data_IF_509208132501
#
_entry.id   IF_509208132501
#
_cell.length_a   1.000
_cell.length_b   1.000
_cell.length_c   1.000
_cell.angle_alpha   90.00
_cell.angle_beta   90.00
_cell.angle_gamma   90.00
#
_symmetry.space_group_name_H-M   'P 1'
#
loop_
_entity.id
_entity.type
_entity.pdbx_description
1 polymer ?
#
# COMPACT_ATOMS: atom_id res chain seq x y z
N UNK A 1 31.26 7.61 -3.67
CA UNK A 1 31.35 9.03 -2.21
C UNK A 1 30.63 7.49 -1.36
N UNK A 2 31.42 7.89 -0.07
CA UNK A 2 30.82 6.49 1.08
C UNK A 2 29.36 7.02 1.48
N UNK A 3 28.22 6.11 1.37
CA UNK A 3 27.24 6.07 1.56
C UNK A 3 26.98 6.72 2.92
N UNK A 4 25.95 7.55 3.17
CA UNK A 4 25.30 8.54 4.22
C UNK A 4 24.54 7.25 5.42
N UNK A 5 24.44 7.39 7.01
CA UNK A 5 24.46 6.41 7.69
C UNK A 5 22.86 6.52 7.83
N UNK A 6 21.86 6.22 7.82
CA UNK A 6 20.59 6.64 8.06
C UNK A 6 20.47 6.78 10.15
N UNK A 7 20.64 7.61 10.52
CA UNK A 7 20.19 8.00 11.91
C UNK A 7 18.45 8.59 12.15
N UNK A 8 17.75 7.68 13.14
CA UNK A 8 16.30 7.52 13.35
C UNK A 8 16.66 8.81 14.47
N UNK A 9 16.10 9.34 13.93
CA UNK A 9 15.86 10.71 14.93
C UNK A 9 14.36 11.21 15.04
N UNK A 10 13.33 10.38 14.28
CA UNK A 10 12.21 10.93 14.50
C UNK A 10 11.37 9.81 14.42
N UNK A 11 9.56 9.52 15.19
CA UNK A 11 9.04 8.26 14.61
C UNK A 11 8.69 8.55 13.13
N UNK A 12 9.20 7.33 12.32
CA UNK A 12 8.73 6.98 11.06
C UNK A 12 7.32 6.30 10.85
N UNK A 13 6.67 6.76 10.20
CA UNK A 13 5.47 6.45 9.06
C UNK A 13 5.47 6.27 8.27
N UNK A 14 4.71 5.26 7.44
CA UNK A 14 4.88 5.08 6.48
C UNK A 14 3.23 5.72 5.52
N UNK A 15 2.82 6.66 5.08
CA UNK A 15 1.60 7.39 4.32
C UNK A 15 1.88 7.29 2.64
N UNK A 16 0.57 7.50 2.42
CA UNK A 16 0.64 7.34 0.52
C UNK A 16 -0.83 7.96 0.09
N UNK A 17 -0.79 7.99 -0.95
CA UNK A 17 -1.53 8.88 -1.97
C UNK A 17 -2.39 7.48 -2.86
N UNK A 18 -4.01 7.65 -2.34
CA UNK A 18 -4.77 7.08 -3.10
C UNK A 18 -6.01 8.11 -3.82
N UNK A 19 -6.31 7.47 -4.86
CA UNK A 19 -7.80 7.64 -5.40
C UNK A 19 -8.03 7.86 -6.92
N UNK A 20 -8.41 8.38 -7.37
CA UNK A 20 -9.21 8.73 -9.17
C UNK A 20 -7.66 8.97 -9.77
N UNK A 21 -7.51 8.40 -10.68
CA UNK A 21 -6.62 9.20 -12.03
C UNK A 21 -6.84 10.31 -12.44
N UNK A 22 -5.75 11.13 -12.45
CA UNK A 22 -6.16 12.45 -12.71
C UNK A 22 -6.65 13.62 -11.65
N UNK A 23 -6.72 12.91 -10.37
CA UNK A 23 -7.15 13.91 -9.24
C UNK A 23 -6.00 14.54 -8.61
N UNK A 24 -4.44 13.89 -9.20
CA UNK A 24 -3.45 14.66 -8.89
C UNK A 24 -2.93 14.10 -7.49
N UNK A 25 -2.96 13.42 -7.54
CA UNK A 25 -1.59 11.87 -6.48
C UNK A 25 -0.39 12.60 -7.13
N UNK A 26 0.45 12.54 -7.53
CA UNK A 26 1.95 12.54 -7.66
C UNK A 26 1.84 14.15 -8.17
N UNK A 27 1.26 14.48 -7.85
CA UNK A 27 1.32 16.31 -8.41
C UNK A 27 1.38 17.02 -6.54
N UNK A 28 0.92 16.44 -5.51
CA UNK A 28 0.49 16.47 -4.21
C UNK A 28 1.64 15.89 -4.24
N UNK A 29 2.03 14.89 -4.07
CA UNK A 29 3.38 14.15 -3.77
C UNK A 29 4.64 15.51 -4.18
N UNK A 30 4.78 15.97 -5.57
CA UNK A 30 5.79 16.74 -5.62
C UNK A 30 5.72 17.71 -4.83
N UNK A 31 4.35 18.69 -4.37
CA UNK A 31 3.87 19.31 -4.21
C UNK A 31 4.26 19.62 -2.28
N UNK A 32 3.94 18.20 -1.95
CA UNK A 32 4.57 18.13 -0.45
C UNK A 32 6.07 18.09 -0.03
N UNK A 33 7.06 17.63 -1.01
CA UNK A 33 8.47 17.04 -0.69
C UNK A 33 8.46 18.75 -0.92
N UNK A 34 8.73 19.23 -2.07
CA UNK A 34 8.78 20.54 -2.43
C UNK A 34 8.24 21.56 -1.03
N UNK A 35 7.24 22.30 -0.97
CA UNK A 35 6.99 22.82 0.59
C UNK A 35 7.43 22.67 1.73
N UNK A 36 7.52 21.14 1.75
CA UNK A 36 8.18 20.95 3.38
C UNK A 36 9.91 21.24 3.55
N UNK A 37 10.14 20.95 2.04
CA UNK A 37 11.75 21.02 2.26
C UNK A 37 11.82 22.82 2.10
N UNK A 38 11.31 23.40 1.27
CA UNK A 38 10.93 25.25 1.25
C UNK A 38 10.65 25.70 2.73
N UNK A 39 10.05 25.52 3.23
CA UNK A 39 9.11 26.19 4.25
C UNK A 39 10.05 25.52 6.00
N UNK A 40 10.55 24.25 5.45
CA UNK A 40 11.36 23.62 6.86
C UNK A 40 12.70 23.08 7.18
N UNK A 41 13.30 23.75 5.44
CA UNK A 41 14.94 23.25 5.10
C UNK A 41 15.38 21.88 5.34
N UNK A 42 14.52 20.94 5.17
CA UNK A 42 14.49 19.18 5.99
C UNK A 42 14.09 18.68 4.31
N UNK A 43 15.48 17.57 4.43
CA UNK A 43 15.04 16.98 2.96
C UNK A 43 15.31 17.21 1.45
N UNK A 44 14.74 17.00 0.63
CA UNK A 44 15.27 17.21 -0.68
C UNK A 44 13.61 16.95 -1.72
N UNK A 45 13.39 18.32 -2.23
CA UNK A 45 12.20 18.34 -3.02
C UNK A 45 12.65 17.37 -4.10
N UNK A 46 11.28 16.67 -4.51
CA UNK A 46 11.78 15.28 -5.92
C UNK A 46 10.71 16.50 -7.03
N UNK A 47 11.33 16.70 -7.44
CA UNK A 47 10.53 16.81 -9.02
C UNK A 47 9.49 16.15 -9.47
N UNK A 48 8.57 16.47 -9.90
CA UNK A 48 6.74 15.58 -10.37
C UNK A 48 7.90 14.04 -11.60
N UNK A 49 9.09 14.79 -12.24
CA UNK A 49 9.40 13.82 -13.06
C UNK A 49 10.20 12.99 -12.55
N UNK A 50 10.88 13.43 -11.47
CA UNK A 50 11.77 12.14 -10.73
C UNK A 50 10.41 11.13 -9.59
N UNK A 51 9.22 11.55 -9.68
CA UNK A 51 8.68 10.74 -9.14
C UNK A 51 7.92 9.56 -9.81
N UNK A 52 7.60 10.07 -11.13
CA UNK A 52 7.09 9.32 -12.16
C UNK A 52 8.53 8.77 -13.11
N UNK A 53 8.85 7.51 -13.18
CA UNK A 53 10.26 7.57 -13.51
C UNK A 53 10.47 6.40 -14.88
N UNK A 54 9.75 5.78 -14.82
CA UNK A 54 9.28 4.85 -16.21
C UNK A 54 9.17 5.99 -17.58
N UNK A 55 9.64 5.14 -18.60
CA UNK A 55 9.50 6.09 -19.82
C UNK A 55 7.58 6.21 -20.37
N UNK A 56 7.33 4.99 -20.05
CA UNK A 56 5.70 4.49 -20.50
C UNK A 56 4.97 5.42 -19.20
N UNK A 57 5.43 5.66 -17.99
CA UNK A 57 4.59 6.61 -16.85
C UNK A 57 4.70 8.04 -17.44
N UNK A 58 5.68 8.75 -18.11
CA UNK A 58 6.07 9.90 -18.62
C UNK A 58 5.44 9.70 -19.49
N UNK A 59 4.95 8.92 -20.87
CA UNK A 59 4.29 9.19 -22.31
C UNK A 59 3.13 8.84 -22.01
N UNK A 60 2.67 8.53 -21.20
CA UNK A 60 1.40 8.21 -21.26
C UNK A 60 0.52 9.48 -19.96
N UNK A 61 1.27 10.28 -18.57
CA UNK A 61 0.87 10.93 -17.93
C UNK A 61 0.09 10.12 -16.68
N UNK A 62 0.69 9.27 -16.38
CA UNK A 62 -0.14 8.10 -15.56
C UNK A 62 0.98 7.42 -14.70
N UNK A 63 0.51 7.27 -13.84
CA UNK A 63 1.51 6.56 -12.91
C UNK A 63 1.20 5.04 -12.90
N UNK A 64 2.10 4.13 -13.30
CA UNK A 64 1.83 2.85 -13.09
C UNK A 64 2.61 1.98 -12.37
N UNK A 65 3.10 1.99 -11.83
CA UNK A 65 3.88 1.20 -10.73
C UNK A 65 4.39 2.45 -9.28
N UNK A 66 3.91 2.08 -7.94
CA UNK A 66 4.39 2.41 -6.85
C UNK A 66 5.77 3.08 -6.91
N UNK A 67 5.75 4.89 -6.45
CA UNK A 67 6.69 4.98 -6.31
C UNK A 67 6.97 5.79 -4.74
N UNK A 68 8.59 5.59 -4.67
CA UNK A 68 8.75 5.51 -3.08
C UNK A 68 9.42 6.93 -2.45
N UNK A 69 8.99 7.86 -1.65
CA UNK A 69 9.67 9.39 -1.78
C UNK A 69 9.92 8.98 -0.10
N UNK A 70 11.17 9.98 0.06
CA UNK A 70 11.10 10.36 1.72
C UNK A 70 11.27 11.87 1.76
N UNK A 71 10.62 12.33 2.84
CA UNK A 71 10.47 13.62 3.76
C UNK A 71 10.09 14.00 5.19
N UNK A 72 10.44 14.78 5.57
CA UNK A 72 10.47 15.09 7.26
C UNK A 72 9.41 16.45 7.80
N UNK A 73 8.48 16.31 8.73
CA UNK A 73 8.21 17.26 9.21
C UNK A 73 9.24 17.60 10.17
N UNK A 74 9.00 18.54 11.24
CA UNK A 74 9.80 19.00 12.12
C UNK A 74 9.42 17.47 13.50
N UNK A 75 8.21 17.13 12.82
CA UNK A 75 8.27 15.64 14.17
C UNK A 75 7.99 14.38 13.87
N UNK A 76 8.43 14.45 12.41
CA UNK A 76 7.73 12.81 12.04
C UNK A 76 8.99 13.08 10.61
N UNK A 77 9.17 10.97 10.44
CA UNK A 77 10.02 11.07 9.18
C UNK A 77 9.26 9.88 8.54
N UNK A 78 8.65 10.70 6.91
CA UNK A 78 7.33 9.72 6.68
C UNK A 78 8.59 9.00 5.23
N UNK A 79 8.19 8.11 4.94
CA UNK A 79 7.87 6.78 3.43
C UNK A 79 6.63 7.43 2.86
N UNK A 80 6.45 7.59 1.93
CA UNK A 80 5.31 8.11 1.16
C UNK A 80 5.24 7.04 -0.34
N UNK A 81 4.46 6.74 -0.27
CA UNK A 81 4.06 5.60 -1.57
C UNK A 81 2.82 5.99 -2.61
N UNK A 82 3.42 6.44 -3.32
CA UNK A 82 2.53 7.12 -4.61
C UNK A 82 1.89 6.02 -5.23
N UNK A 83 0.66 5.92 -5.29
CA UNK A 83 -0.38 5.01 -5.90
C UNK A 83 -0.82 5.05 -7.34
N UNK A 84 -0.71 4.13 -7.76
CA UNK A 84 -1.56 4.05 -9.17
C UNK A 84 -2.94 4.49 -9.00
N UNK A 85 -3.71 5.11 -9.78
CA UNK A 85 -4.76 5.58 -10.19
C UNK A 85 -6.03 4.74 -10.81
N UNK A 86 -5.29 4.26 -12.04
CA UNK A 86 -6.03 3.26 -13.40
C UNK A 86 -6.10 2.02 -12.77
N UNK A 87 -7.61 1.60 -13.16
CA UNK A 87 -7.86 0.56 -12.82
C UNK A 87 -6.95 -0.88 -13.27
N UNK A 88 -6.41 -0.71 -14.47
CA UNK A 88 -5.46 -1.80 -15.24
C UNK A 88 -4.28 -1.82 -14.11
N UNK A 89 -3.67 -1.13 -13.11
CA UNK A 89 -2.97 -1.05 -12.12
C UNK A 89 -3.28 -1.82 -10.93
N UNK A 90 -4.89 -1.80 -10.22
CA UNK A 90 -4.79 -1.87 -9.09
C UNK A 90 -3.73 -3.27 -8.24
N UNK A 91 -3.34 -3.99 -8.97
CA UNK A 91 -2.74 -4.74 -8.38
C UNK A 91 -1.40 -4.09 -7.41
N UNK A 92 -0.61 -2.86 -8.22
CA UNK A 92 0.29 -2.00 -7.98
C UNK A 92 -0.62 -1.36 -6.41
N UNK A 93 -1.54 -0.89 -6.54
CA UNK A 93 -2.48 0.00 -5.59
C UNK A 93 -2.48 -0.75 -4.41
N UNK A 94 -3.16 -2.22 -4.27
CA UNK A 94 -3.02 -3.41 -3.24
C UNK A 94 -1.84 -3.29 -2.80
N UNK A 95 -0.78 -3.49 -3.15
CA UNK A 95 0.43 -3.71 -3.19
C UNK A 95 1.00 -2.55 -1.81
N UNK A 96 1.05 -1.27 -2.82
CA UNK A 96 1.37 0.09 -1.96
C UNK A 96 0.51 0.40 -0.88
N UNK A 97 -0.90 0.73 -0.75
CA UNK A 97 -1.94 0.61 0.32
C UNK A 97 -1.82 -0.15 1.14
N UNK A 98 -0.74 -1.68 1.53
CA UNK A 98 -0.68 -2.43 2.44
C UNK A 98 0.38 -2.33 2.92
N UNK A 99 1.33 -1.41 2.44
CA UNK A 99 2.21 -1.02 3.26
C UNK A 99 1.89 0.67 4.14
N UNK A 100 0.77 1.08 4.18
CA UNK A 100 0.26 2.36 4.78
C UNK A 100 -0.11 2.40 6.19
N UNK A 101 0.14 3.09 7.12
CA UNK A 101 -0.27 3.15 8.69
C UNK A 101 -1.10 4.04 8.40
N UNK A 102 -1.67 5.20 6.81
CA UNK A 102 -2.21 5.65 7.27
C UNK A 102 -2.07 6.00 5.78
N UNK A 103 -3.66 6.41 4.76
CA UNK A 103 -3.41 7.02 3.45
C UNK A 103 -4.44 8.46 3.09
N UNK A 104 -3.58 9.16 2.69
CA UNK A 104 -4.11 10.49 1.76
C UNK A 104 -4.75 10.08 0.44
N UNK A 105 -6.22 10.34 0.77
CA UNK A 105 -7.33 10.42 -0.59
C UNK A 105 -7.57 11.43 -1.00
N UNK A 106 -6.88 11.35 -2.43
CA UNK A 106 -6.92 12.61 -2.59
C UNK A 106 -8.41 12.90 -3.86
N UNK A 107 -9.40 13.92 -4.22
CA UNK A 107 -10.37 13.94 -4.55
C UNK A 107 -10.36 15.21 -5.07
N UNK A 108 -10.65 15.42 -6.84
CA UNK A 108 -10.77 16.64 -7.42
C UNK A 108 -11.87 17.06 -7.10
N UNK A 109 -12.17 18.46 -6.22
CA UNK A 109 -13.58 19.58 -6.57
C UNK A 109 -13.92 19.64 -7.51
N UNK A 110 -13.37 19.67 -8.76
CA UNK A 110 -13.79 20.11 -10.08
C UNK A 110 -15.16 18.31 -10.25
N UNK A 111 -14.28 17.20 -9.90
CA UNK A 111 -15.02 15.62 -10.52
C UNK A 111 -15.96 15.38 -9.52
N UNK A 112 -15.55 15.47 -7.95
CA UNK A 112 -16.00 14.97 -6.89
C UNK A 112 -15.55 13.33 -6.89
N UNK A 113 -16.23 12.14 -5.86
CA UNK A 113 -15.65 11.07 -5.78
C UNK A 113 -16.28 10.27 -7.08
N UNK A 114 -14.87 9.64 -7.29
CA UNK A 114 -15.46 8.62 -9.24
C UNK A 114 -15.51 7.44 -8.28
N UNK A 115 -15.41 6.50 -9.70
CA UNK A 115 -15.09 5.28 -9.28
C UNK A 115 -13.90 4.67 -9.31
N UNK A 116 -12.84 4.64 -9.49
CA UNK A 116 -11.13 4.40 -8.62
C UNK A 116 -11.52 5.11 -7.17
N UNK A 117 -12.12 5.78 -6.38
CA UNK A 117 -12.25 6.48 -5.70
C UNK A 117 -13.14 5.49 -4.36
N UNK A 118 -14.03 5.23 -5.01
CA UNK A 118 -14.82 3.95 -4.35
C UNK A 118 -14.07 2.81 -3.96
N UNK A 119 -13.20 2.25 -5.22
CA UNK A 119 -12.81 1.32 -5.19
C UNK A 119 -11.41 1.11 -4.33
N UNK A 120 -10.76 2.43 -4.32
CA UNK A 120 -9.21 2.45 -3.84
C UNK A 120 -9.92 2.30 -2.35
N UNK A 121 -11.02 2.96 -1.70
CA UNK A 121 -11.61 3.34 -0.06
C UNK A 121 -11.70 1.78 -0.25
N UNK A 122 -12.31 1.11 -0.66
CA UNK A 122 -13.10 -0.20 -0.48
C UNK A 122 -11.58 -1.15 0.10
N UNK A 123 -10.51 -1.04 -1.32
CA UNK A 123 -9.39 -1.75 -0.91
C UNK A 123 -8.48 -1.86 0.27
N UNK A 124 -8.48 -0.28 0.24
CA UNK A 124 -7.90 0.26 1.54
C UNK A 124 -8.31 -0.34 2.66
N UNK A 125 -9.82 -0.28 2.85
CA UNK A 125 -9.88 -1.39 4.26
C UNK A 125 -10.24 -2.51 4.22
N UNK A 126 -10.24 -3.43 3.18
CA UNK A 126 -9.19 -4.46 3.11
C UNK A 126 -8.42 -4.93 3.56
N UNK A 127 -7.65 -4.22 2.53
CA UNK A 127 -6.06 -4.58 2.88
C UNK A 127 -5.06 -4.04 4.87
N UNK A 128 -6.30 -2.96 5.09
CA UNK A 128 -6.00 -2.80 6.54
C UNK A 128 -5.28 -1.45 6.85
N UNK A 129 -5.51 -0.87 6.38
CA UNK A 129 -5.23 1.12 6.54
C UNK A 129 -6.20 1.01 7.24
N UNK A 130 -5.67 1.81 8.85
CA UNK A 130 -6.36 1.93 9.85
C UNK A 130 -7.28 3.76 9.89
N UNK A 131 -6.18 4.92 9.05
CA UNK A 131 -6.41 5.92 8.53
C UNK A 131 -6.77 6.53 7.82
N UNK A 132 -7.61 7.21 7.26
CA UNK A 132 -7.80 8.18 5.80
C UNK A 132 -7.43 9.59 6.20
N UNK A 133 -7.58 10.56 5.63
CA UNK A 133 -7.16 12.15 5.18
C UNK A 133 -7.16 12.06 4.26
N UNK A 134 -8.26 13.13 4.01
CA UNK A 134 -8.36 13.51 2.91
C UNK A 134 -7.92 14.81 2.31
N UNK A 135 -6.95 14.81 1.13
CA UNK A 135 -7.21 16.20 0.03
C UNK A 135 -7.95 16.65 -0.60
N UNK A 136 -8.92 17.60 -0.95
CA UNK A 136 -10.00 17.94 -1.85
C UNK A 136 -8.92 18.75 -2.71
N UNK A 137 -8.58 18.10 -3.82
CA UNK A 137 -7.93 18.80 -4.40
C UNK A 137 -8.44 20.03 -5.98
N UNK A 138 -7.51 20.64 -6.43
CA UNK A 138 -7.72 21.27 -7.52
C UNK A 138 -9.07 22.51 -7.05
N UNK A 139 -8.91 23.01 -5.99
CA UNK A 139 -10.33 24.02 -5.34
C UNK A 139 -9.63 25.36 -5.79
N UNK A 140 -8.72 25.63 -6.25
CA UNK A 140 -8.65 27.05 -7.46
C UNK A 140 -9.51 27.11 -8.93
N UNK A 141 -9.75 25.83 -9.26
CA UNK A 141 -11.20 25.86 -9.96
C UNK A 141 -12.04 25.83 -9.66
N UNK A 142 -12.67 25.78 -8.88
CA UNK A 142 -13.99 26.41 -7.94
C UNK A 142 -14.17 27.20 -7.48
N UNK A 143 -14.68 28.29 -7.90
CA UNK A 143 -15.10 29.60 -7.52
C UNK A 143 -16.35 29.45 -6.64
N UNK A 144 -17.53 28.27 -6.36
CA UNK A 144 -18.64 28.51 -5.88
C UNK A 144 -18.20 27.18 -4.53
N UNK A 145 -18.29 28.09 -3.04
CA UNK A 145 -17.87 27.52 -1.89
C UNK A 145 -19.13 26.26 -1.56
N UNK A 146 -20.52 26.69 -2.38
CA UNK A 146 -21.77 25.66 -2.40
C UNK A 146 -21.32 24.78 -3.33
N UNK A 147 -20.32 24.49 -3.86
CA UNK A 147 -20.39 23.05 -4.56
C UNK A 147 -18.56 22.39 -4.47
N UNK A 148 -18.03 23.31 -3.32
CA UNK A 148 -17.03 22.41 -2.37
C UNK A 148 -17.69 21.65 -1.02
N UNK A 149 -18.84 22.58 -0.84
CA UNK A 149 -19.15 22.01 0.16
C UNK A 149 -20.19 20.58 -0.01
N UNK A 150 -20.75 20.77 -0.79
CA UNK A 150 -21.45 19.58 -1.59
C UNK A 150 -20.17 18.31 -2.09
N UNK A 151 -19.24 18.51 -2.81
CA UNK A 151 -18.19 17.48 -2.93
C UNK A 151 -17.41 17.04 -1.63
N UNK A 152 -17.52 17.46 -0.85
CA UNK A 152 -17.28 17.63 0.77
C UNK A 152 -18.26 16.34 1.30
N UNK A 153 -19.27 16.58 1.31
CA UNK A 153 -20.35 16.31 1.68
C UNK A 153 -20.40 14.96 1.33
N UNK A 154 -20.14 14.63 0.33
CA UNK A 154 -19.76 13.72 -0.66
C UNK A 154 -18.88 12.83 -0.69
N UNK A 155 -18.12 12.91 -0.31
CA UNK A 155 -16.77 12.50 0.38
C UNK A 155 -16.84 11.98 1.75
N UNK A 156 -17.50 12.55 2.58
CA UNK A 156 -17.65 11.86 3.75
C UNK A 156 -18.59 10.50 3.73
N UNK A 157 -20.15 10.97 3.13
CA UNK A 157 -21.09 9.92 3.21
C UNK A 157 -20.26 8.56 2.50
N UNK A 158 -19.32 8.70 1.45
CA UNK A 158 -19.05 7.77 0.55
C UNK A 158 -17.56 7.11 2.06
N UNK A 159 -17.22 7.84 2.55
CA UNK A 159 -15.93 7.18 3.99
C UNK A 159 -17.41 6.32 5.04
N UNK A 160 -17.90 6.95 5.29
CA UNK A 160 -19.35 5.86 5.81
C UNK A 160 -19.64 5.21 5.59
N UNK A 161 -19.93 5.25 3.77
CA UNK A 161 -20.16 3.54 3.51
C UNK A 161 -19.59 2.68 3.73
N UNK A 162 -18.14 2.70 3.27
CA UNK A 162 -16.89 1.79 3.59
C UNK A 162 -16.34 1.93 4.84
N UNK A 163 -17.09 2.05 5.91
CA UNK A 163 -17.32 1.76 7.51
C UNK A 163 -15.75 3.20 7.71
N UNK A 164 -15.19 4.05 7.38
CA UNK A 164 -14.38 4.45 7.80
C UNK A 164 -15.13 5.55 7.96
N UNK A 165 -14.99 6.67 9.47
CA UNK A 165 -14.96 7.56 10.20
C UNK A 165 -15.42 8.95 9.53
N UNK A 166 -16.53 8.88 8.35
CA UNK A 166 -16.30 10.10 7.45
C UNK A 166 -16.43 11.44 7.82
N UNK A 167 -17.58 11.30 9.20
CA UNK A 167 -17.64 12.74 9.57
C UNK A 167 -16.68 13.58 10.37
N UNK A 168 -15.82 12.84 10.72
CA UNK A 168 -14.50 13.07 11.73
C UNK A 168 -13.26 13.17 11.04
N UNK A 169 -13.17 13.00 10.01
CA UNK A 169 -12.35 11.96 8.72
C UNK A 169 -11.98 14.02 8.56
N UNK A 170 -10.23 14.11 8.95
CA UNK A 170 -9.98 15.48 8.25
C UNK A 170 -10.22 15.76 6.56
N UNK A 171 -10.61 16.86 6.31
CA UNK A 171 -10.75 17.08 4.62
C UNK A 171 -9.75 18.69 4.46
N UNK A 172 -8.98 18.66 4.01
CA UNK A 172 -7.77 19.88 3.51
C UNK A 172 -8.72 20.34 2.16
N UNK A 173 -9.25 21.70 1.75
CA UNK A 173 -9.58 21.72 0.95
C UNK A 173 -7.82 22.62 0.55
N UNK A 174 -7.74 22.35 -0.81
CA UNK A 174 -6.55 22.84 -1.48
C UNK A 174 -6.05 22.59 -2.89
N UNK A 175 -5.21 23.31 -3.74
CA UNK A 175 -4.51 22.77 -4.59
C UNK A 175 -2.79 22.52 -4.59
N UNK A 176 -2.86 21.02 -5.41
CA UNK A 176 -1.14 20.84 -5.16
C UNK A 176 -0.41 21.75 -6.16
N UNK A 177 -1.11 21.45 -7.38
CA UNK A 177 -0.71 22.54 -8.65
C UNK A 177 -0.31 24.05 -8.46
N UNK A 178 -0.96 24.67 -7.41
CA UNK A 178 -0.53 26.03 -7.23
C UNK A 178 0.36 26.12 -6.04
N UNK A 179 0.39 24.84 -4.76
CA UNK A 179 1.12 24.98 -3.89
C UNK A 179 2.89 24.33 -4.54
N UNK A 180 2.79 22.95 -5.53
CA UNK A 180 4.12 23.33 -6.20
C UNK A 180 4.66 24.70 -6.84
N UNK A 181 3.58 25.51 -7.36
CA UNK A 181 4.43 26.04 -8.57
C UNK A 181 4.77 27.57 -7.13
N UNK A 182 4.02 27.88 -5.92
CA UNK A 182 4.31 28.79 -4.77
C UNK A 182 4.13 27.82 -3.53
N UNK A 183 5.40 27.02 -3.11
CA UNK A 183 5.08 26.50 -1.99
C UNK A 183 5.67 27.65 -0.33
N UNK A 184 5.29 28.72 -1.14
CA UNK A 184 6.10 29.98 0.15
C UNK A 184 4.08 30.56 -0.11
N UNK A 185 3.20 30.52 -0.50
CA UNK A 185 1.75 30.96 -0.48
C UNK A 185 0.65 30.48 0.11
N UNK A 186 -0.14 30.74 0.02
CA UNK A 186 -1.97 30.46 0.11
C UNK A 186 -1.94 28.87 0.57
N UNK A 187 -1.49 28.60 -0.84
CA UNK A 187 -1.79 26.84 -1.20
C UNK A 187 -0.60 25.79 -0.94
N UNK A 188 0.56 26.89 -0.23
CA UNK A 188 1.73 26.14 0.37
C UNK A 188 1.03 25.56 1.90
N UNK A 189 0.65 26.96 2.43
CA UNK A 189 -0.11 26.98 3.81
C UNK A 189 -1.10 25.11 3.87
N UNK A 190 -1.68 25.17 2.62
CA UNK A 190 -2.81 23.88 2.89
C UNK A 190 -1.92 22.71 3.15
N UNK A 191 -0.79 22.83 2.24
CA UNK A 191 -0.02 21.74 2.47
C UNK A 191 0.71 21.39 4.09
N UNK A 192 0.72 22.45 4.74
CA UNK A 192 1.17 22.28 5.96
C UNK A 192 0.25 22.10 7.14
N UNK A 193 -1.38 22.13 6.85
CA UNK A 193 -2.10 22.12 7.04
C UNK A 193 -2.60 20.79 7.43
N UNK A 194 -2.58 20.48 6.11
CA UNK A 194 -2.73 18.63 5.76
C UNK A 194 -2.06 17.66 6.76
N UNK A 195 -0.17 18.61 6.57
CA UNK A 195 0.26 17.49 7.68
C UNK A 195 -0.13 17.87 9.18
N UNK A 196 -0.28 19.19 9.39
CA UNK A 196 -0.94 19.42 11.03
C UNK A 196 -1.79 18.31 11.21
N UNK A 197 -2.86 17.95 10.52
CA UNK A 197 -3.86 17.40 10.48
C UNK A 197 -3.56 15.66 10.40
N UNK A 198 -2.74 15.31 9.83
CA UNK A 198 -2.22 14.05 9.84
C UNK A 198 -1.45 13.62 11.15
N UNK A 199 -0.99 14.46 11.77
CA UNK A 199 0.06 14.24 12.90
C UNK A 199 -1.08 14.51 13.83
N UNK A 200 -1.69 14.54 13.90
CA UNK A 200 -3.09 15.10 14.91
C UNK A 200 -4.11 13.90 14.83
N UNK A 201 -4.13 13.41 13.64
CA UNK A 201 -5.54 12.50 13.67
C UNK A 201 -5.03 10.96 13.48
N UNK A 202 -3.54 10.94 12.73
CA UNK A 202 -3.08 9.87 12.80
C UNK A 202 -2.22 9.04 14.00
N UNK A 203 -2.26 8.73 14.75
CA UNK A 203 -1.46 7.91 15.69
C UNK A 203 -0.06 7.57 15.30
N UNK A 204 1.18 7.79 16.28
CA UNK A 204 2.47 7.26 15.89
C UNK A 204 1.87 5.60 15.99
N UNK A 205 2.61 4.62 14.90
CA UNK A 205 2.28 3.57 14.81
C UNK A 205 2.86 2.62 15.85
N UNK A 206 2.22 2.00 16.40
CA UNK A 206 3.27 0.56 17.06
C UNK A 206 3.37 -0.50 16.45
N UNK A 207 4.85 -0.54 16.72
CA UNK A 207 5.61 -1.33 15.67
C UNK A 207 6.06 -3.07 16.43
N UNK A 208 5.51 -3.64 15.82
CA UNK A 208 5.67 -5.26 15.94
C UNK A 208 7.13 -5.60 15.96
N UNK A 209 8.34 -5.29 16.59
CA UNK A 209 9.31 -5.18 16.70
C UNK A 209 9.92 -7.01 17.75
N UNK A 210 9.18 -7.18 18.39
CA UNK A 210 8.53 -8.10 19.20
C UNK A 210 8.43 -9.80 18.47
N UNK A 211 7.81 -9.72 17.44
CA UNK A 211 7.53 -11.02 16.08
C UNK A 211 8.75 -11.36 15.59
N UNK A 212 8.63 -12.49 15.24
CA UNK A 212 9.76 -12.97 13.91
C UNK A 212 9.76 -11.73 12.71
N UNK A 213 11.15 -11.32 12.34
CA UNK A 213 10.84 -10.89 11.31
C UNK A 213 10.69 -11.26 9.83
N UNK A 214 9.81 -10.60 9.42
CA UNK A 214 8.70 -11.28 7.86
C UNK A 214 8.91 -9.67 7.46
N UNK A 215 9.48 -9.63 5.86
CA UNK A 215 9.24 -8.71 4.61
C UNK A 215 8.58 -9.33 3.70
N UNK A 216 8.10 -8.76 3.29
CA UNK A 216 6.92 -9.40 1.42
C UNK A 216 7.79 -8.73 0.78
N UNK A 217 8.36 -9.31 -0.38
CA UNK A 217 8.99 -8.82 -1.36
C UNK A 217 8.44 -8.15 -2.79
N UNK A 218 8.80 -6.62 -2.45
CA UNK A 218 7.86 -5.80 -3.77
C UNK A 218 8.58 -6.03 -5.12
N UNK A 219 9.70 -6.28 -4.82
CA UNK A 219 10.61 -5.56 -6.18
C UNK A 219 12.38 -6.44 -6.20
N UNK A 220 12.61 -6.85 -6.99
CA UNK A 220 14.19 -7.49 -7.01
C UNK A 220 14.79 -6.91 -8.04
N UNK A 221 16.18 -6.54 -7.64
CA UNK A 221 16.89 -5.95 -8.90
C UNK A 221 18.29 -6.73 -8.53
N UNK A 222 19.15 -6.35 -9.69
CA UNK A 222 20.81 -6.68 -9.32
C UNK A 222 21.97 -5.44 -9.08
N UNK A 223 22.73 -5.19 -8.31
CA UNK A 223 23.56 -4.32 -8.40
C UNK A 223 24.77 -5.32 -8.88
N UNK A 224 25.51 -4.49 -9.81
CA UNK A 224 26.51 -4.74 -10.36
C UNK A 224 27.79 -4.98 -9.39
N UNK A 225 28.70 -5.80 -9.01
CA UNK A 225 29.42 -6.35 -7.76
C UNK A 225 29.03 -6.16 -6.24
N UNK A 226 27.54 -6.33 -6.31
CA UNK A 226 27.39 -6.43 -4.66
C UNK A 226 26.01 -7.05 -4.69
N UNK A 227 25.62 -7.89 -5.76
CA UNK A 227 24.86 -9.35 -5.52
C UNK A 227 23.23 -8.94 -5.99
N UNK A 228 22.04 -9.42 -5.46
CA UNK A 228 20.68 -9.03 -5.63
C UNK A 228 20.18 -8.54 -4.08
N UNK A 229 19.16 -7.66 -4.65
CA UNK A 229 18.45 -6.49 -3.97
C UNK A 229 17.36 -7.04 -3.51
N UNK A 230 16.33 -7.49 -2.77
CA UNK A 230 14.77 -7.46 -2.87
C UNK A 230 14.28 -6.30 -1.79
N UNK A 231 13.62 -5.53 -2.06
CA UNK A 231 12.85 -4.16 -1.39
C UNK A 231 11.75 -5.63 -1.30
N UNK A 232 11.55 -4.19 -0.21
CA UNK A 232 9.90 -4.19 0.68
C UNK A 232 9.76 -3.68 2.22
N UNK A 233 8.60 -3.70 2.73
CA UNK A 233 8.56 -2.74 3.60
C UNK A 233 8.54 -4.19 4.66
N UNK A 234 9.38 -3.81 5.74
CA UNK A 234 9.22 -4.83 7.06
C UNK A 234 7.87 -4.97 8.10
N UNK A 235 7.14 -5.97 7.48
CA UNK A 235 5.63 -6.12 8.37
C UNK A 235 5.97 -6.64 9.66
N UNK A 236 6.75 -7.47 10.01
CA UNK A 236 6.95 -7.34 11.61
C UNK A 236 8.76 -7.58 11.77
N UNK A 237 8.82 -7.56 13.20
CA UNK A 237 10.76 -8.28 13.53
C UNK A 237 11.71 -7.32 13.39
N UNK A 238 13.08 -7.76 13.29
CA UNK A 238 13.96 -6.86 12.87
C UNK A 238 15.46 -7.46 12.23
N UNK A 239 15.68 -6.77 11.42
CA UNK A 239 16.92 -7.77 10.91
C UNK A 239 17.94 -6.96 10.67
N UNK A 240 19.06 -7.85 10.54
CA UNK A 240 19.93 -7.32 11.09
C UNK A 240 21.15 -7.43 9.68
N UNK A 241 22.32 -6.92 9.58
CA UNK A 241 23.17 -7.18 8.82
C UNK A 241 24.19 -8.51 9.29
N UNK A 242 24.32 -9.73 8.11
CA UNK A 242 24.98 -10.65 8.60
C UNK A 242 23.70 -12.03 8.89
N UNK A 243 22.49 -11.56 9.15
CA UNK A 243 21.81 -12.33 9.82
C UNK A 243 21.50 -13.40 8.51
N UNK A 244 20.72 -14.52 9.00
CA UNK A 244 20.38 -15.56 7.77
C UNK A 244 18.69 -15.86 7.84
N UNK A 245 18.19 -15.26 6.47
CA UNK A 245 17.10 -14.76 6.48
C UNK A 245 16.36 -16.22 5.87
N UNK A 246 15.36 -16.68 4.97
CA UNK A 246 14.65 -17.77 4.26
C UNK A 246 14.03 -16.82 3.40
N UNK A 247 13.73 -17.56 2.17
CA UNK A 247 12.87 -17.03 0.92
C UNK A 247 11.83 -17.99 1.31
N UNK A 248 10.63 -17.85 1.25
CA UNK A 248 9.50 -18.41 1.33
C UNK A 248 8.20 -17.93 0.65
N UNK A 249 7.47 -19.30 -0.04
CA UNK A 249 6.17 -18.72 -0.85
C UNK A 249 6.66 -18.98 -2.40
N UNK A 250 5.45 -19.37 -3.09
CA UNK A 250 5.56 -19.33 -4.98
C UNK A 250 6.28 -20.91 -5.04
N UNK A 251 7.13 -21.13 -4.47
CA UNK A 251 7.51 -22.56 -4.59
C UNK A 251 7.48 -23.62 -3.25
N UNK A 252 7.37 -24.37 -2.86
CA UNK A 252 7.98 -25.59 -1.82
C UNK A 252 9.34 -25.90 -1.32
N UNK A 253 9.98 -25.21 -2.06
CA UNK A 253 11.57 -25.09 -1.50
C UNK A 253 11.88 -23.26 -0.63
N UNK A 254 11.84 -23.88 0.75
CA UNK A 254 12.40 -22.73 1.39
C UNK A 254 14.03 -22.52 1.39
N UNK A 255 14.56 -21.44 0.69
CA UNK A 255 15.77 -21.16 0.67
C UNK A 255 16.48 -20.12 1.69
N UNK A 256 17.64 -20.23 2.29
CA UNK A 256 18.47 -19.56 3.00
C UNK A 256 19.30 -18.84 2.44
N UNK A 257 19.36 -17.86 2.98
CA UNK A 257 20.24 -16.66 2.29
C UNK A 257 21.05 -15.75 3.80
N UNK A 258 21.99 -15.06 3.17
CA UNK A 258 22.15 -14.18 3.93
C UNK A 258 22.56 -12.61 3.82
N UNK A 259 21.84 -11.77 5.11
CA UNK A 259 21.79 -10.42 4.31
C UNK A 259 23.15 -9.96 4.67
N UNK A 260 23.79 -8.60 3.79
CA UNK A 260 25.28 -8.51 3.56
C UNK A 260 25.08 -7.14 3.46
N UNK A 261 23.98 -6.35 3.54
CA UNK A 261 23.65 -5.05 3.98
C UNK A 261 22.17 -4.53 3.90
N UNK A 262 21.50 -3.83 4.44
CA UNK A 262 20.38 -3.01 4.48
C UNK A 262 20.30 -1.50 4.01
N UNK A 263 19.52 -0.55 3.33
CA UNK A 263 19.50 0.10 3.04
C UNK A 263 17.89 0.68 2.82
N UNK A 264 17.72 2.14 3.10
CA UNK A 264 16.51 2.59 3.27
C UNK A 264 16.79 4.08 2.36
N UNK A 265 16.22 4.62 1.88
CA UNK A 265 16.24 5.80 0.43
C UNK A 265 17.60 5.94 0.93
N UNK A 266 18.55 4.84 -0.09
CA UNK A 266 20.09 4.82 -0.22
C UNK A 266 20.91 5.26 0.90
N UNK A 267 20.36 4.96 2.06
CA UNK A 267 21.17 5.07 3.38
C UNK A 267 21.30 4.12 3.83
N UNK A 268 22.20 3.75 4.53
CA UNK A 268 23.33 2.69 5.07
C UNK A 268 21.91 2.58 6.47
N UNK A 269 21.94 1.12 6.88
CA UNK A 269 21.39 1.31 8.09
C UNK A 269 22.25 -0.32 8.78
N UNK A 270 22.25 -0.49 10.04
CA UNK A 270 22.90 -1.85 10.37
C UNK A 270 22.17 -2.67 10.71
N UNK A 271 20.42 -2.27 10.80
CA UNK A 271 19.40 -3.24 11.06
C UNK A 271 18.19 -1.94 10.76
N UNK A 272 17.58 -3.43 10.22
CA UNK A 272 15.61 -2.57 10.05
C UNK A 272 14.55 -3.35 11.15
N UNK A 273 13.42 -2.49 11.42
CA UNK A 273 12.42 -3.16 12.15
C UNK A 273 11.35 -2.76 11.54
N UNK A 274 10.24 -3.79 12.20
CA UNK A 274 8.98 -3.36 11.23
C UNK A 274 8.51 -1.76 11.29
N UNK A 275 7.97 -1.88 10.15
CA UNK A 275 7.55 -0.71 9.55
C UNK A 275 8.54 0.57 8.66
N UNK A 276 9.91 -0.21 8.41
CA UNK A 276 10.62 0.40 7.60
C UNK A 276 10.83 -0.09 5.74
N UNK A 277 10.53 0.62 5.09
CA UNK A 277 10.96 0.23 4.06
C UNK A 277 12.20 0.26 3.67
N UNK A 278 12.95 -0.81 2.79
CA UNK A 278 14.09 -1.66 2.88
C UNK A 278 14.51 -2.22 1.34
N UNK A 279 15.56 -1.82 1.19
CA UNK A 279 16.59 -2.65 0.15
C UNK A 279 17.15 -3.45 1.24
N UNK A 280 17.47 -4.53 1.03
CA UNK A 280 18.02 -6.21 1.69
C UNK A 280 18.82 -6.71 0.58
N UNK A 281 20.28 -6.46 0.74
CA UNK A 281 21.56 -7.00 -0.01
C UNK A 281 21.31 -8.55 0.50
N UNK A 282 21.49 -9.59 -0.60
CA UNK A 282 21.34 -11.06 -0.47
C UNK A 282 22.44 -11.74 -0.74
N UNK A 283 23.12 -12.46 -0.10
CA UNK A 283 23.77 -13.64 -0.78
C UNK A 283 24.04 -15.26 -0.79
N UNK A 284 23.74 -15.50 -1.72
CA UNK A 284 23.69 -17.44 -1.88
C UNK A 284 22.13 -17.06 -2.65
N UNK A 285 22.05 -16.41 -3.34
CA UNK A 285 21.04 -16.10 -3.97
C UNK A 285 20.93 -14.94 -5.85
N UNK A 286 20.33 -15.46 -6.81
CA UNK A 286 20.44 -14.43 -8.10
C UNK A 286 19.27 -13.97 -8.05
N UNK A 287 19.42 -12.99 -8.98
CA UNK A 287 18.09 -12.15 -8.87
C UNK A 287 16.71 -13.01 -9.70
N UNK A 288 17.19 -14.12 -10.50
CA UNK A 288 16.05 -14.85 -11.12
C UNK A 288 15.61 -16.13 -9.72
N UNK A 289 16.16 -16.26 -9.01
CA UNK A 289 16.07 -17.18 -8.02
C UNK A 289 15.17 -16.58 -6.52
N UNK A 290 14.70 -15.32 -7.13
CA UNK A 290 13.71 -14.75 -5.65
C UNK A 290 12.87 -13.85 -6.78
N UNK A 291 11.70 -13.48 -6.53
CA UNK A 291 10.84 -12.95 -6.93
C UNK A 291 9.51 -11.97 -5.78
N UNK A 292 9.13 -11.20 -6.57
CA UNK A 292 8.11 -10.53 -5.75
C UNK A 292 6.76 -11.57 -5.86
N UNK A 293 6.47 -11.36 -4.55
CA UNK A 293 5.24 -12.23 -3.51
C UNK A 293 5.70 -12.99 -2.72
N UNK A 294 7.20 -13.43 -2.87
CA UNK A 294 7.81 -14.20 -2.12
C UNK A 294 8.12 -13.56 -0.81
N UNK A 295 8.48 -13.54 0.44
CA UNK A 295 8.82 -13.12 1.82
C UNK A 295 10.65 -13.94 2.00
N UNK A 296 10.74 -12.50 2.82
CA UNK A 296 12.00 -12.95 3.71
C UNK A 296 11.26 -13.06 4.63
N UNK A 297 11.87 -13.74 5.68
CA UNK A 297 11.26 -14.13 6.81
C UNK A 297 12.78 -14.61 7.54
N UNK A 298 12.82 -14.43 8.81
CA UNK A 298 13.10 -15.44 10.30
C UNK A 298 13.04 -16.94 10.02
N UNK A 299 14.70 -17.89 9.79
CA UNK A 299 14.24 -19.33 9.84
C UNK A 299 13.40 -19.84 10.68
N UNK A 300 12.51 -20.95 9.86
CA UNK A 300 11.40 -21.69 10.91
C UNK A 300 10.37 -20.63 11.23
N UNK A 301 10.02 -19.37 10.55
CA UNK A 301 8.93 -18.81 11.70
C UNK A 301 7.52 -18.52 10.42
N UNK A 302 7.64 -19.66 9.14
CA UNK A 302 6.57 -19.24 7.95
C UNK A 302 6.86 -19.80 7.65
N UNK A 303 6.10 -20.83 6.63
CA UNK A 303 5.63 -22.24 5.74
C UNK A 303 4.95 -21.45 4.71
N UNK A 304 5.35 -21.95 3.42
CA UNK A 304 4.35 -22.23 2.31
C UNK A 304 3.46 -22.84 2.27
N UNK A 305 1.61 -22.81 1.73
CA UNK A 305 0.68 -23.35 2.22
C UNK A 305 0.08 -23.53 0.71
N UNK A 306 -0.94 -24.25 0.31
CA UNK A 306 -1.89 -24.07 -0.61
C UNK A 306 -3.40 -23.89 0.03
N UNK A 307 -3.58 -25.29 0.86
CA UNK A 307 -4.78 -25.04 1.41
C UNK A 307 -5.02 -24.45 2.40
N UNK A 308 -6.13 -23.77 2.58
CA UNK A 308 -6.88 -23.20 3.80
C UNK A 308 -8.42 -23.21 4.40
N UNK A 309 -8.88 -22.87 5.26
CA UNK A 309 -10.22 -22.30 5.52
C UNK A 309 -10.25 -20.57 6.08
N UNK A 310 -11.06 -20.09 5.27
CA UNK A 310 -10.89 -18.56 5.18
C UNK A 310 -12.44 -18.37 5.70
N UNK A 311 -12.52 -16.99 6.28
CA UNK A 311 -13.86 -16.56 6.57
C UNK A 311 -14.04 -15.45 5.48
N UNK A 312 -14.58 -15.18 4.44
CA UNK A 312 -14.96 -14.72 3.26
C UNK A 312 -16.00 -13.95 3.46
N UNK A 313 -16.60 -12.56 3.04
CA UNK A 313 -17.55 -11.57 2.66
C UNK A 313 -16.83 -11.13 1.31
N UNK A 314 -18.63 -11.38 0.59
CA UNK A 314 -18.30 -11.48 -0.61
C UNK A 314 -19.30 -9.87 -0.77
N UNK A 315 -18.64 -9.40 -1.83
CA UNK A 315 -19.12 -7.80 -2.09
C UNK A 315 -20.50 -8.26 -2.55
N UNK A 316 -21.29 -7.11 -1.79
CA UNK A 316 -22.73 -7.01 -2.92
C UNK A 316 -22.67 -6.20 -4.42
N UNK A 317 -23.66 -6.03 -4.81
CA UNK A 317 -23.72 -5.39 -6.16
C UNK A 317 -23.47 -3.74 -6.00
N UNK A 318 -24.33 -3.66 -4.67
CA UNK A 318 -24.21 -1.89 -4.77
C UNK A 318 -22.46 -1.33 -4.43
N UNK A 319 -21.58 -2.62 -3.48
CA UNK A 319 -20.44 -2.26 -2.86
C UNK A 319 -19.76 -2.58 -4.60
N UNK A 320 -20.29 -2.53 -5.36
CA UNK A 320 -19.16 -3.07 -6.84
C UNK A 320 -19.06 -4.42 -7.24
N UNK A 321 -19.21 -5.24 -6.47
CA UNK A 321 -18.92 -6.93 -6.20
C UNK A 321 -19.48 -7.59 -7.35
N UNK A 322 -20.31 -8.61 -7.35
CA UNK A 322 -20.32 -9.63 -7.70
C UNK A 322 -22.23 -9.29 -8.50
N UNK A 323 -23.08 -9.56 -9.29
CA UNK A 323 -24.18 -9.47 -9.65
C UNK A 323 -25.03 -10.55 -9.48
N UNK A 324 -24.11 -11.69 -9.87
CA UNK A 324 -25.10 -13.48 -9.55
C UNK A 324 -23.95 -14.50 -8.10
N UNK A 325 -24.14 -15.51 -8.03
CA UNK A 325 -23.61 -16.12 -7.09
C UNK A 325 -23.21 -17.25 -7.88
N UNK A 326 -21.90 -17.53 -7.08
CA UNK A 326 -20.71 -18.20 -7.84
C UNK A 326 -21.18 -19.47 -6.66
N UNK A 327 -20.83 -20.66 -7.52
CA UNK A 327 -20.50 -22.39 -6.86
C UNK A 327 -19.67 -22.92 -6.22
N UNK A 328 -19.69 -24.01 -6.08
CA UNK A 328 -18.00 -24.91 -5.80
C UNK A 328 -17.42 -24.65 -6.71
N UNK A 329 -16.41 -24.67 -6.89
CA UNK A 329 -15.12 -24.68 -7.88
C UNK A 329 -14.96 -23.54 -8.73
N UNK A 330 -15.39 -22.33 -8.00
CA UNK A 330 -15.02 -21.01 -8.48
C UNK A 330 -13.74 -20.81 -8.45
N UNK A 331 -12.88 -20.31 -9.77
CA UNK A 331 -11.77 -19.66 -9.30
C UNK A 331 -11.34 -18.55 -9.92
N UNK A 332 -11.61 -17.57 -8.80
CA UNK A 332 -10.98 -16.42 -8.57
C UNK A 332 -9.48 -16.29 -8.78
N UNK A 333 -9.03 -14.45 -8.63
CA UNK A 333 -7.68 -14.91 -8.06
C UNK A 333 -7.55 -14.06 -6.89
N UNK A 334 -6.67 -14.30 -5.56
CA UNK A 334 -6.28 -13.79 -4.28
C UNK A 334 -5.64 -13.10 -4.16
N UNK A 335 -5.36 -12.22 -3.69
CA UNK A 335 -4.25 -11.13 -3.76
C UNK A 335 -3.70 -11.00 -1.91
N UNK A 336 -2.89 -11.90 -1.99
CA UNK A 336 -1.86 -12.01 -0.61
C UNK A 336 -0.72 -10.91 -0.65
N UNK A 337 -0.49 -10.08 0.42
CA UNK A 337 0.69 -9.12 0.23
C UNK A 337 1.24 -8.48 -0.57
N UNK A 338 2.00 -9.10 -1.77
CA UNK A 338 2.63 -8.70 -2.91
C UNK A 338 2.17 -9.64 -4.14
N UNK A 339 1.57 -10.60 -3.72
CA UNK A 339 1.24 -11.44 -4.80
C UNK A 339 -0.35 -11.62 -5.05
N UNK A 340 -0.76 -12.19 -6.45
CA UNK A 340 -1.44 -12.84 -6.71
C UNK A 340 -1.94 -14.39 -7.23
N UNK A 341 -2.49 -15.20 -6.56
CA UNK A 341 -2.31 -16.56 -6.84
C UNK A 341 -4.12 -16.73 -7.57
N UNK A 342 -4.42 -17.68 -8.41
CA UNK A 342 -5.18 -18.49 -9.13
C UNK A 342 -5.60 -19.38 -7.34
N UNK A 343 -6.80 -19.28 -7.22
CA UNK A 343 -7.49 -20.17 -6.10
C UNK A 343 -8.70 -20.96 -6.56
N UNK A 344 -9.28 -22.25 -5.82
CA UNK A 344 -10.16 -22.70 -6.14
C UNK A 344 -10.79 -22.61 -4.74
N UNK A 345 -12.51 -22.33 -4.55
CA UNK A 345 -12.87 -23.05 -3.80
C UNK A 345 -13.99 -23.68 -3.71
N UNK A 346 -13.84 -24.21 -2.26
CA UNK A 346 -15.17 -24.61 -1.86
C UNK A 346 -15.70 -24.50 -0.88
N UNK A 347 -17.32 -24.71 -1.05
CA UNK A 347 -18.26 -24.06 0.09
C UNK A 347 -18.17 -25.21 0.53
N UNK A 348 -19.07 -25.28 2.17
CA UNK A 348 -19.57 -25.55 3.50
C UNK A 348 -20.25 -26.71 2.51
N UNK A 349 -20.38 -27.68 3.41
CA UNK A 349 -21.49 -29.11 2.85
C UNK A 349 -22.63 -28.84 3.35
N UNK A 350 -23.92 -28.64 2.11
CA UNK A 350 -25.08 -28.47 2.48
C UNK A 350 -25.36 -26.96 1.35
N UNK A 351 -24.15 -26.28 1.36
CA UNK A 351 -24.44 -24.83 0.45
C UNK A 351 -24.42 -25.03 -0.87
N UNK A 352 -24.97 -25.05 -2.02
CA UNK A 352 -25.29 -25.05 -2.87
C UNK A 352 -24.15 -23.90 -3.73
N UNK A 353 -24.64 -22.57 -3.60
CA UNK A 353 -23.93 -21.20 -3.48
C UNK A 353 -23.93 -20.37 -3.10
N UNK A 354 -22.79 -19.37 -3.17
CA UNK A 354 -22.67 -17.93 -2.24
C UNK A 354 -22.91 -16.80 -2.66
N UNK A 355 -24.16 -16.06 -2.19
CA UNK A 355 -24.97 -15.19 -2.37
C UNK A 355 -23.92 -13.89 -2.60
N UNK A 356 -23.90 -12.46 -2.83
CA UNK A 356 -23.33 -11.40 -2.98
C UNK A 356 -23.80 -10.92 -1.80
N UNK A 357 -22.94 -10.30 -0.96
CA UNK A 357 -23.30 -9.47 0.49
C UNK A 357 -23.43 -11.06 1.74
N UNK A 358 -22.96 -11.95 1.32
CA UNK A 358 -22.97 -13.17 2.05
C UNK A 358 -21.62 -13.24 3.10
N UNK A 359 -21.26 -13.52 3.94
CA UNK A 359 -20.17 -14.33 5.19
C UNK A 359 -20.07 -15.04 5.61
N UNK A 360 -19.25 -15.94 4.55
CA UNK A 360 -18.70 -17.44 4.69
C UNK A 360 -18.14 -17.86 4.82
N UNK A 361 -17.61 -18.89 5.97
CA UNK A 361 -16.08 -19.75 5.86
C UNK A 361 -16.47 -20.60 4.76
N UNK A 362 -15.05 -20.71 4.20
CA UNK A 362 -15.05 -21.71 2.79
C UNK A 362 -13.55 -21.96 2.43
N UNK A 363 -13.48 -23.26 2.19
CA UNK A 363 -11.94 -24.30 1.52
C UNK A 363 -11.59 -23.08 0.74
N UNK A 364 -10.18 -23.07 0.24
CA UNK A 364 -9.49 -22.38 -0.77
C UNK A 364 -8.35 -23.30 -0.90
N UNK A 365 -8.20 -23.68 -2.48
CA UNK A 365 -7.19 -24.31 -2.59
C UNK A 365 -6.24 -23.71 -4.14
N UNK A 366 -5.22 -22.84 -3.11
CA UNK A 366 -4.33 -22.35 -4.40
C UNK A 366 -3.71 -23.22 -5.56
N UNK A 367 -3.14 -22.65 -6.62
CA UNK A 367 -2.39 -23.01 -7.29
C UNK A 367 -1.08 -23.21 -7.01
N UNK A 368 -0.26 -21.99 -6.50
CA UNK A 368 0.66 -21.92 -5.76
C UNK A 368 0.81 -21.91 -4.44
N UNK A 369 1.89 -22.37 -3.94
CA UNK A 369 1.91 -21.88 -2.21
C UNK A 369 2.10 -20.38 -2.37
N UNK A 370 1.63 -20.37 -1.19
CA UNK A 370 1.71 -18.61 -0.90
C UNK A 370 2.50 -18.82 0.81
N UNK A 371 3.12 -17.57 1.76
CA UNK A 371 3.75 -17.82 2.85
C UNK A 371 2.78 -17.56 3.55
N UNK A 372 2.12 -18.28 4.17
CA UNK A 372 0.76 -18.26 5.17
C UNK A 372 0.82 -18.35 6.50
N UNK A 373 -0.03 -17.51 7.16
CA UNK A 373 0.03 -17.46 8.92
C UNK A 373 -1.33 -17.17 8.82
N UNK A 374 -2.31 -17.95 10.29
CA UNK A 374 -3.29 -17.99 10.49
C UNK A 374 -3.73 -16.25 10.59
N UNK A 375 -4.84 -15.62 9.89
CA UNK A 375 -5.21 -14.24 10.40
C UNK A 375 -4.61 -13.78 8.95
N UNK A 376 -3.69 -14.09 8.08
CA UNK A 376 -3.26 -13.45 6.96
C UNK A 376 -4.80 -13.37 6.09
N UNK A 377 -4.75 -11.54 5.86
CA UNK A 377 -5.59 -11.06 5.08
C UNK A 377 -5.30 -11.18 3.58
N UNK A 378 -6.79 -10.77 2.84
CA UNK A 378 -6.43 -11.21 1.46
C UNK A 378 -7.64 -10.24 0.85
N UNK A 379 -7.74 -10.36 -0.51
CA UNK A 379 -8.60 -10.10 -1.30
C UNK A 379 -8.98 -10.76 -2.51
N UNK A 380 -10.04 -11.07 -2.89
CA UNK A 380 -11.04 -11.69 -4.01
C UNK A 380 -10.90 -11.16 -5.01
N UNK A 381 -10.52 -11.39 -6.29
CA UNK A 381 -10.66 -10.51 -7.66
C UNK A 381 -10.88 -11.30 -8.79
N UNK A 382 -11.78 -10.85 -9.22
CA UNK A 382 -12.35 -11.93 -10.57
C UNK A 382 -12.91 -10.21 -11.99
N UNK A 383 -11.91 -10.54 -13.18
CA UNK A 383 -12.27 -9.73 -13.84
C UNK A 383 -11.75 -8.20 -13.90
N UNK A 384 -10.69 -7.95 -13.25
CA UNK A 384 -10.42 -6.47 -12.64
C UNK A 384 -11.74 -6.29 -11.69
N UNK A 385 -12.03 -6.53 -10.97
CA UNK A 385 -13.21 -6.14 -10.55
C UNK A 385 -12.66 -6.99 -8.36
N UNK A 386 -12.96 -6.37 -7.44
CA UNK A 386 -12.92 -6.94 -6.51
C UNK A 386 -14.18 -7.53 -6.47
N UNK A 387 -14.29 -8.78 -5.78
CA UNK A 387 -15.48 -9.65 -5.68
C UNK A 387 -15.81 -10.17 -3.78
N UNK A 388 -14.46 -10.09 -3.28
CA UNK A 388 -14.54 -10.34 -1.82
C UNK A 388 -13.07 -9.64 -1.22
N UNK A 389 -13.53 -10.13 -0.12
CA UNK A 389 -12.21 -10.20 0.78
C UNK A 389 -12.52 -11.50 2.30
N UNK A 390 -11.30 -11.87 2.67
CA UNK A 390 -10.96 -12.99 3.74
C UNK A 390 -10.03 -12.86 4.11
N UNK A 391 -10.10 -13.36 5.27
CA UNK A 391 -8.79 -13.73 6.36
C UNK A 391 -8.84 -15.32 6.38
N UNK A 392 -7.48 -15.49 6.68
CA UNK A 392 -7.01 -17.22 7.24
C UNK A 392 -7.29 -17.38 8.23
N UNK A 393 -8.40 -18.54 8.34
CA UNK A 393 -8.99 -19.58 9.91
C UNK A 393 -7.73 -20.31 10.03
N UNK A 394 -7.75 -21.11 9.48
CA UNK A 394 -7.36 -22.50 9.31
C UNK A 394 -6.24 -22.95 8.28
N UNK A 395 -5.00 -23.08 8.91
CA UNK A 395 -4.44 -23.99 7.61
C UNK A 395 -4.71 -25.35 7.38
N UNK A 396 -4.35 -26.20 6.19
CA UNK A 396 -4.79 -27.46 5.82
C UNK A 396 -4.01 -28.04 5.31
N UNK A 397 -2.90 -27.80 4.97
CA UNK A 397 -1.73 -27.89 3.54
C UNK A 397 -0.87 -26.38 3.48
#
# INVERSE_FOLDING_TARGET
MAKVKFERTKPHMNIGTIGHVDHGKTTLTAAITKTLHERYHIGEAVDFENIDKAPEERERGITISTAHVEYETPNRHYAHVDCPGHADYVKNMITGAAQMDGAILVVAATDGPMAQTREHILLSRQVGVPYIVVFMNKCDMVEDEELLDLVEMEIRELLNEYEFPGDDIPIIRGSAFQALQDPNGPWGDKILELFEAIEDYIPTPERATDKPFLMPVEDVFSITGRGTVATGRVESGVVKVQDEVEIVGLTDEIRKVVVTGVEMFRKLLDQAEAGDNIGVLLRGVQRNEIERGQVLAKPGSITPHTKFKAQVYVLSKEEGGRHTPFFNNYRPQFYFRTTDVTGVISLPEGTEMCMPGANVEMTIELITPVAMAQGLRFAIREGGRTVGAGSVVEIIE
#
